data_IF_234867340572
#
_entry.id   IF_234867340572
#
_cell.length_a   1.000
_cell.length_b   1.000
_cell.length_c   1.000
_cell.angle_alpha   90.00
_cell.angle_beta   90.00
_cell.angle_gamma   90.00
#
_symmetry.space_group_name_H-M   'P 1'
#
loop_
_entity.id
_entity.type
_entity.pdbx_description
1 polymer ?
#
# COMPACT_ATOMS: atom_id res chain seq x y z
N UNK A 1 19.37 13.27 21.63
CA UNK A 1 18.52 12.70 20.15
C UNK A 1 19.02 13.34 19.22
N UNK A 2 18.94 11.73 18.38
CA UNK A 2 19.84 12.04 17.06
C UNK A 2 18.82 12.06 15.94
N UNK A 3 18.97 13.10 15.29
CA UNK A 3 18.15 12.81 13.88
C UNK A 3 18.51 12.09 12.86
N UNK A 4 17.72 11.41 11.85
CA UNK A 4 18.50 11.22 10.31
C UNK A 4 17.35 11.60 9.21
N UNK A 5 18.52 12.10 8.80
CA UNK A 5 18.23 12.66 7.68
C UNK A 5 17.94 11.70 6.31
N UNK A 6 17.23 11.77 4.96
CA UNK A 6 17.16 10.51 3.88
C UNK A 6 17.81 11.70 3.05
N UNK A 7 18.84 10.94 2.55
CA UNK A 7 19.34 11.15 1.43
C UNK A 7 18.78 12.49 0.22
N UNK A 8 17.59 12.59 -0.19
CA UNK A 8 16.62 13.04 -1.07
C UNK A 8 16.16 14.33 -1.21
N UNK A 9 16.01 14.95 0.26
CA UNK A 9 15.47 16.16 0.02
C UNK A 9 16.84 17.42 0.21
N UNK A 10 17.34 18.28 -0.64
CA UNK A 10 18.44 19.22 -0.44
C UNK A 10 19.69 18.86 0.28
N UNK A 11 21.00 19.06 -0.39
CA UNK A 11 22.39 18.63 0.42
C UNK A 11 22.44 19.79 1.60
N UNK A 12 21.56 20.41 2.09
CA UNK A 12 21.91 21.34 2.63
C UNK A 12 21.46 20.65 4.31
N UNK A 13 22.28 20.53 5.52
CA UNK A 13 22.55 20.15 6.64
C UNK A 13 21.97 21.48 7.47
N UNK A 14 20.72 21.76 7.83
CA UNK A 14 20.19 22.16 9.12
C UNK A 14 21.41 22.76 9.89
N UNK A 15 21.34 24.39 10.26
CA UNK A 15 22.19 24.63 11.41
C UNK A 15 22.19 24.36 12.63
N UNK A 16 23.01 23.34 13.23
CA UNK A 16 23.07 22.97 14.32
C UNK A 16 22.99 21.05 14.18
N UNK A 17 22.81 20.83 13.01
CA UNK A 17 23.16 19.12 12.94
C UNK A 17 24.25 18.88 12.50
N UNK A 18 24.55 17.30 12.19
CA UNK A 18 25.40 16.83 11.89
C UNK A 18 25.35 15.96 11.42
N UNK A 19 26.00 15.38 9.71
CA UNK A 19 25.68 14.07 9.11
C UNK A 19 26.77 12.93 10.06
N UNK A 20 25.73 11.79 10.04
CA UNK A 20 26.31 10.41 9.96
C UNK A 20 27.12 9.51 8.87
N UNK A 21 28.14 9.58 8.90
CA UNK A 21 28.95 9.48 7.66
C UNK A 21 28.86 7.31 8.15
N UNK A 22 28.55 6.97 8.60
CA UNK A 22 28.17 5.50 8.54
C UNK A 22 26.82 5.16 8.96
N UNK A 23 26.05 4.79 7.76
CA UNK A 23 24.54 4.57 7.74
C UNK A 23 24.51 2.76 8.00
N UNK A 24 24.28 2.02 9.17
CA UNK A 24 23.62 0.89 8.55
C UNK A 24 22.46 0.65 8.17
N UNK A 25 22.16 0.06 6.68
CA UNK A 25 21.05 -0.03 6.17
C UNK A 25 20.16 -1.16 7.26
N UNK A 26 19.30 -0.48 7.57
CA UNK A 26 17.99 -0.80 8.42
C UNK A 26 17.17 -1.77 7.38
N UNK A 27 17.07 -2.84 7.78
CA UNK A 27 15.69 -3.91 6.95
C UNK A 27 15.00 -4.39 7.82
N UNK A 28 13.95 -4.45 6.88
CA UNK A 28 12.42 -5.01 7.60
C UNK A 28 11.49 -5.53 7.19
N UNK A 29 10.75 -6.51 7.71
CA UNK A 29 9.97 -6.65 6.61
C UNK A 29 9.07 -6.25 6.15
N UNK A 30 8.15 -6.76 5.04
CA UNK A 30 7.38 -6.09 4.42
C UNK A 30 5.51 -6.17 5.43
N UNK A 31 5.68 -7.20 5.71
CA UNK A 31 4.12 -7.49 6.12
C UNK A 31 4.06 -8.15 7.95
N UNK A 32 3.19 -8.17 8.31
CA UNK A 32 2.80 -8.68 9.99
C UNK A 32 3.28 -10.36 9.46
N UNK A 33 4.28 -11.04 10.59
CA UNK A 33 4.49 -12.50 10.24
C UNK A 33 5.56 -12.91 9.59
N UNK A 34 5.67 -12.00 8.70
CA UNK A 34 7.11 -12.30 7.49
C UNK A 34 7.91 -12.65 8.17
N UNK A 35 8.87 -13.10 8.02
CA UNK A 35 10.36 -13.82 8.54
C UNK A 35 10.62 -13.79 9.95
N UNK A 36 8.97 -13.83 10.49
CA UNK A 36 8.58 -14.13 11.84
C UNK A 36 8.91 -11.78 12.70
N UNK A 37 8.70 -11.43 11.94
CA UNK A 37 8.55 -9.81 12.26
C UNK A 37 7.40 -9.76 12.80
N UNK A 38 7.14 -9.44 13.50
CA UNK A 38 5.77 -8.82 14.41
C UNK A 38 5.21 -7.14 14.92
N UNK A 39 6.39 -7.15 14.81
CA UNK A 39 6.53 -5.28 15.37
C UNK A 39 6.03 -4.31 14.40
N UNK A 40 5.04 -3.21 14.41
CA UNK A 40 4.97 -2.61 13.30
C UNK A 40 6.03 -1.24 13.65
N UNK A 41 6.66 -0.77 12.28
CA UNK A 41 7.48 0.86 12.53
C UNK A 41 6.59 1.40 11.95
N UNK A 42 5.86 2.30 13.16
CA UNK A 42 4.80 3.90 12.67
C UNK A 42 6.10 4.60 12.49
N UNK A 43 5.83 5.55 11.30
CA UNK A 43 6.11 6.50 10.84
C UNK A 43 5.00 7.76 11.26
N UNK A 44 5.66 8.66 11.81
CA UNK A 44 4.75 9.93 12.01
C UNK A 44 5.01 10.95 11.76
N UNK A 45 4.63 12.17 11.03
CA UNK A 45 5.14 13.42 10.63
C UNK A 45 4.30 15.13 11.35
N UNK A 46 5.56 15.75 10.83
CA UNK A 46 5.20 17.18 11.69
C UNK A 46 5.04 17.84 10.50
N UNK A 47 4.72 19.01 9.92
CA UNK A 47 4.30 19.88 9.33
C UNK A 47 4.53 21.36 10.10
N UNK A 48 5.98 22.21 9.79
CA UNK A 48 5.95 22.77 10.22
C UNK A 48 6.49 24.75 9.11
N UNK A 49 6.67 25.54 9.23
CA UNK A 49 7.37 26.55 8.35
C UNK A 49 8.83 26.28 8.15
N UNK A 50 9.41 25.38 8.22
CA UNK A 50 10.52 25.34 7.79
C UNK A 50 11.11 23.19 7.37
N UNK A 51 10.04 22.56 7.58
CA UNK A 51 9.75 21.82 6.61
C UNK A 51 8.85 20.36 7.06
N UNK A 52 8.67 19.72 6.35
CA UNK A 52 8.23 18.08 6.89
C UNK A 52 9.69 17.43 8.01
N UNK A 53 9.43 17.21 9.17
CA UNK A 53 9.84 16.63 10.67
C UNK A 53 9.40 14.85 10.79
N UNK A 54 9.91 13.99 10.55
CA UNK A 54 9.74 12.65 10.76
C UNK A 54 10.40 11.98 12.37
N UNK A 55 8.69 11.11 12.84
CA UNK A 55 9.65 10.85 13.93
C UNK A 55 8.69 9.16 14.29
N UNK A 56 9.54 8.19 14.52
CA UNK A 56 9.37 6.93 14.68
C UNK A 56 8.74 5.90 15.98
N UNK A 57 7.72 5.50 15.78
CA UNK A 57 7.50 4.57 16.97
C UNK A 57 7.14 2.87 16.67
N UNK A 58 7.55 1.97 17.47
CA UNK A 58 7.45 0.36 17.87
C UNK A 58 5.85 0.06 18.03
N UNK A 59 5.43 1.01 18.72
CA UNK A 59 3.83 0.49 19.44
C UNK A 59 2.53 1.84 18.39
N UNK A 60 1.37 1.27 19.19
CA UNK A 60 0.33 2.33 18.34
C UNK A 60 0.26 4.00 19.15
N UNK A 61 1.40 4.18 19.69
CA UNK A 61 1.25 5.40 20.55
C UNK A 61 1.40 6.59 19.32
N UNK A 62 0.92 7.86 20.06
CA UNK A 62 0.90 8.94 18.72
C UNK A 62 1.61 9.83 19.76
N UNK A 63 2.42 10.06 18.65
CA UNK A 63 3.70 11.32 19.32
C UNK A 63 2.96 12.87 18.89
N UNK A 64 3.67 13.64 20.14
CA UNK A 64 2.71 14.81 20.25
C UNK A 64 3.05 15.45 19.30
N UNK A 65 2.44 16.78 18.79
CA UNK A 65 2.39 16.98 17.90
C UNK A 65 2.93 16.89 16.46
N UNK A 66 2.58 15.27 16.28
CA UNK A 66 2.68 14.83 15.08
C UNK A 66 1.72 14.19 14.48
N UNK A 67 1.25 13.40 13.51
CA UNK A 67 0.56 12.73 12.70
C UNK A 67 0.79 11.02 11.87
N UNK A 68 0.36 10.65 12.80
CA UNK A 68 0.99 8.94 12.76
C UNK A 68 0.28 8.63 10.87
N UNK A 69 1.17 7.98 10.50
CA UNK A 69 0.88 7.52 9.25
C UNK A 69 0.05 6.13 9.11
N UNK A 70 -1.13 6.37 8.34
CA UNK A 70 -2.04 5.07 8.22
C UNK A 70 -1.80 3.54 8.32
N UNK A 71 -0.58 3.55 7.81
CA UNK A 71 -0.03 2.47 7.88
C UNK A 71 1.63 2.46 8.28
N UNK A 72 2.16 1.04 8.81
CA UNK A 72 3.38 1.24 9.22
C UNK A 72 4.48 0.77 8.08
N UNK A 73 5.53 1.39 8.17
CA UNK A 73 6.48 1.57 7.19
C UNK A 73 7.14 -0.11 6.81
N UNK A 74 7.09 -0.98 7.70
CA UNK A 74 7.22 -2.21 8.01
C UNK A 74 7.24 -2.91 9.48
N UNK A 75 7.33 -4.51 9.61
CA UNK A 75 7.66 -5.10 10.31
C UNK A 75 8.82 -5.08 11.23
N UNK A 76 9.15 -5.26 12.50
CA UNK A 76 10.64 -5.65 12.91
C UNK A 76 10.10 -6.63 14.24
N UNK A 77 11.59 -6.94 14.44
CA UNK A 77 11.42 -8.25 15.48
C UNK A 77 11.03 -8.10 16.67
N UNK A 78 10.45 -9.02 17.46
CA UNK A 78 10.31 -8.49 18.97
C UNK A 78 11.73 -8.72 19.57
N UNK A 79 12.24 -8.38 20.58
CA UNK A 79 13.21 -9.01 21.62
C UNK A 79 13.27 -9.83 22.25
N UNK A 80 11.79 -9.90 22.96
CA UNK A 80 11.26 -11.43 23.20
C UNK A 80 10.95 -12.27 22.78
N UNK A 81 10.65 -12.23 21.43
CA UNK A 81 10.12 -13.79 20.55
C UNK A 81 12.00 -13.91 19.92
N UNK A 82 13.21 -13.40 19.84
CA UNK A 82 13.69 -14.08 20.05
C UNK A 82 14.87 -14.70 21.03
N UNK A 83 14.82 -14.75 22.05
CA UNK A 83 15.07 -15.11 23.52
C UNK A 83 14.62 -16.92 23.33
N UNK A 84 13.19 -17.33 22.73
CA UNK A 84 12.57 -18.41 22.29
C UNK A 84 13.38 -18.99 21.19
N UNK A 85 14.21 -18.94 20.63
CA UNK A 85 14.80 -19.70 19.80
C UNK A 85 16.00 -20.61 20.35
N UNK A 86 16.40 -20.31 21.52
CA UNK A 86 17.80 -20.92 21.92
C UNK A 86 17.62 -22.02 22.42
N UNK A 87 16.20 -22.80 22.72
CA UNK A 87 16.21 -23.92 24.03
C UNK A 87 15.15 -25.21 23.73
N UNK A 88 14.48 -24.88 22.47
CA UNK A 88 13.04 -25.83 22.40
C UNK A 88 13.70 -26.97 21.14
N UNK A 89 13.45 -28.19 21.54
CA UNK A 89 13.69 -29.36 21.23
C UNK A 89 12.57 -29.75 19.52
N UNK A 90 13.50 -29.97 19.14
CA UNK A 90 13.10 -30.23 17.22
C UNK A 90 11.79 -30.48 16.82
N UNK A 91 11.05 -31.33 17.76
CA UNK A 91 9.28 -31.77 17.52
C UNK A 91 8.34 -30.42 17.56
N UNK A 92 9.00 -29.33 18.60
CA UNK A 92 7.90 -28.17 18.31
C UNK A 92 7.87 -27.33 17.51
N UNK A 93 8.90 -27.34 16.58
CA UNK A 93 9.39 -26.42 15.65
C UNK A 93 8.49 -27.31 14.37
N UNK A 94 7.57 -28.50 14.22
CA UNK A 94 6.40 -28.88 13.01
C UNK A 94 5.24 -28.44 13.74
N UNK A 95 4.86 -28.19 15.10
CA UNK A 95 3.62 -27.26 15.36
C UNK A 95 3.78 -25.71 15.11
N UNK A 96 4.99 -25.12 15.25
CA UNK A 96 5.09 -23.63 15.10
C UNK A 96 4.86 -23.46 13.42
N UNK A 97 4.72 -24.38 12.06
CA UNK A 97 4.78 -23.79 10.83
C UNK A 97 3.43 -24.12 10.58
N UNK A 98 2.65 -24.32 11.70
CA UNK A 98 0.64 -24.06 11.32
C UNK A 98 1.10 -22.73 11.92
N UNK A 99 0.65 -21.56 11.09
CA UNK A 99 0.02 -20.32 11.25
C UNK A 99 -1.13 -21.13 11.27
N UNK A 100 -2.27 -20.80 12.29
CA UNK A 100 -3.64 -20.86 12.19
C UNK A 100 -4.12 -19.54 11.35
N UNK A 101 -4.30 -19.72 9.88
CA UNK A 101 -5.23 -18.64 9.22
C UNK A 101 -6.14 -18.34 9.71
N UNK A 102 -6.54 -17.05 10.70
CA UNK A 102 -7.48 -16.33 10.64
C UNK A 102 -8.31 -17.08 9.47
N UNK A 103 -9.83 -17.29 9.84
CA UNK A 103 -9.68 -18.14 8.40
C UNK A 103 -9.27 -19.10 7.72
N UNK A 104 -9.39 -20.48 8.09
CA UNK A 104 -8.75 -21.85 7.68
C UNK A 104 -9.35 -21.92 6.18
N UNK A 105 -9.89 -21.03 5.63
CA UNK A 105 -9.98 -21.68 3.94
C UNK A 105 -8.79 -21.42 3.15
N UNK A 106 -7.99 -22.75 2.85
CA UNK A 106 -7.15 -23.10 2.04
C UNK A 106 -7.75 -22.72 0.54
N UNK A 107 -6.99 -21.60 -0.05
CA UNK A 107 -7.86 -21.02 -1.21
C UNK A 107 -7.54 -22.29 -2.13
N UNK A 108 -8.64 -22.57 -2.95
CA UNK A 108 -8.64 -23.79 -3.97
C UNK A 108 -7.67 -23.02 -5.07
N UNK A 109 -6.95 -23.75 -5.70
CA UNK A 109 -5.85 -23.49 -6.59
C UNK A 109 -6.38 -23.33 -8.01
N UNK A 110 -7.77 -23.28 -7.99
CA UNK A 110 -8.55 -23.17 -9.70
C UNK A 110 -8.27 -21.98 -10.15
N UNK A 111 -7.96 -21.86 -10.84
CA UNK A 111 -7.64 -20.68 -12.39
C UNK A 111 -8.87 -20.67 -12.94
N UNK A 112 -9.66 -19.22 -12.15
CA UNK A 112 -10.84 -18.20 -12.74
C UNK A 112 -11.04 -18.67 -14.25
N UNK A 113 -12.02 -18.48 -14.95
CA UNK A 113 -11.81 -18.97 -16.34
C UNK A 113 -11.42 -17.47 -17.04
N UNK A 114 -10.43 -17.83 -17.89
CA UNK A 114 -9.56 -16.37 -18.64
C UNK A 114 -10.86 -15.99 -19.20
N UNK A 115 -11.97 -16.63 -20.19
CA UNK A 115 -12.80 -15.69 -20.93
C UNK A 115 -13.71 -14.93 -20.16
N UNK A 116 -13.75 -14.38 -19.01
CA UNK A 116 -14.15 -14.15 -17.78
C UNK A 116 -13.25 -12.55 -17.05
N UNK A 117 -12.21 -12.95 -18.16
CA UNK A 117 -11.09 -11.48 -17.65
C UNK A 117 -10.96 -10.45 -18.61
N UNK A 118 -10.57 -9.63 -18.30
CA UNK A 118 -10.21 -8.82 -18.45
C UNK A 118 -9.44 -7.65 -18.82
N UNK A 119 -8.32 -6.91 -19.22
CA UNK A 119 -7.03 -6.22 -19.13
C UNK A 119 -7.48 -4.60 -18.42
N UNK A 120 -7.21 -4.77 -17.62
CA UNK A 120 -7.12 -3.52 -16.76
C UNK A 120 -6.02 -2.36 -17.19
N UNK A 121 -6.33 -1.46 -17.20
CA UNK A 121 -5.75 -0.41 -17.98
C UNK A 121 -5.51 0.83 -17.14
N UNK A 122 -4.27 1.92 -17.00
CA UNK A 122 -3.85 2.53 -16.65
C UNK A 122 -4.25 3.44 -17.83
N UNK A 123 -4.81 5.21 -17.50
CA UNK A 123 -4.57 5.96 -17.73
C UNK A 123 -4.19 7.34 -16.91
N UNK A 124 -3.56 8.56 -17.57
CA UNK A 124 -3.15 9.55 -16.95
C UNK A 124 -3.75 10.94 -17.43
N UNK A 125 -4.63 11.78 -17.08
CA UNK A 125 -4.39 12.80 -17.33
C UNK A 125 -3.34 14.00 -17.97
N UNK A 126 -3.71 14.85 -18.36
CA UNK A 126 -2.52 15.76 -18.56
C UNK A 126 -2.48 16.79 -17.84
N UNK A 127 -2.65 17.21 -16.75
CA UNK A 127 -3.57 18.32 -15.31
C UNK A 127 -1.88 18.21 -14.56
N UNK A 128 -1.92 18.85 -14.22
CA UNK A 128 -0.70 19.23 -12.86
C UNK A 128 -1.23 19.46 -11.68
N UNK A 129 -0.05 19.02 -10.08
CA UNK A 129 -0.67 19.47 -9.05
C UNK A 129 -1.74 18.34 -8.24
N UNK A 130 -2.16 18.86 -7.47
CA UNK A 130 -3.22 18.55 -6.93
C UNK A 130 -4.37 17.48 -7.77
N UNK A 131 -4.12 18.00 -8.93
CA UNK A 131 -5.62 17.38 -10.48
C UNK A 131 -4.86 16.63 -11.19
N UNK A 132 -3.24 15.96 -11.16
CA UNK A 132 -2.66 15.36 -12.01
C UNK A 132 -3.22 13.81 -11.14
N UNK A 133 -3.98 12.62 -12.22
CA UNK A 133 -4.35 11.88 -11.83
C UNK A 133 -4.42 10.64 -12.54
N UNK A 134 -4.09 9.04 -11.95
CA UNK A 134 -4.22 7.85 -12.78
C UNK A 134 -5.59 6.97 -12.49
N UNK A 135 -6.26 6.84 -13.61
CA UNK A 135 -7.49 6.10 -13.75
C UNK A 135 -7.10 5.06 -14.20
N UNK A 136 -7.83 4.01 -13.47
CA UNK A 136 -7.47 2.24 -13.41
C UNK A 136 -9.29 2.22 -13.84
N UNK A 137 -9.56 1.58 -15.47
CA UNK A 137 -10.30 0.91 -15.94
C UNK A 137 -10.45 -0.16 -17.12
N UNK A 138 -11.53 -0.89 -17.13
CA UNK A 138 -11.73 -1.81 -18.97
C UNK A 138 -12.24 -1.02 -19.89
N UNK A 139 -12.75 0.40 -19.64
CA UNK A 139 -12.97 1.32 -20.51
C UNK A 139 -11.64 1.91 -21.76
N UNK A 140 -12.30 2.04 -22.70
CA UNK A 140 -11.53 2.61 -23.75
C UNK A 140 -11.51 3.82 -24.27
N UNK A 141 -10.14 4.45 -24.49
CA UNK A 141 -10.06 5.77 -24.68
C UNK A 141 -10.68 6.81 -24.63
N UNK A 142 -12.25 6.20 -25.69
CA UNK A 142 -12.94 7.45 -26.39
C UNK A 142 -14.34 7.41 -25.21
N UNK A 143 -13.94 6.55 -24.00
CA UNK A 143 -15.28 6.77 -23.03
C UNK A 143 -14.31 7.77 -21.76
N UNK A 144 -12.83 8.21 -22.34
CA UNK A 144 -12.60 8.82 -20.95
C UNK A 144 -11.72 10.84 -21.40
N UNK A 145 -12.73 11.12 -21.75
CA UNK A 145 -12.44 12.88 -22.15
C UNK A 145 -11.22 13.27 -21.38
N UNK A 146 -9.61 13.64 -21.30
CA UNK A 146 -8.92 14.36 -21.21
C UNK A 146 -7.89 13.10 -20.46
N UNK A 147 -8.09 12.18 -20.39
CA UNK A 147 -7.06 10.92 -20.00
C UNK A 147 -6.75 10.29 -21.59
N UNK A 148 -5.27 10.16 -21.08
CA UNK A 148 -4.26 8.84 -22.06
C UNK A 148 -4.13 7.51 -21.64
N UNK A 149 -4.00 6.94 -22.50
CA UNK A 149 -3.89 5.53 -22.02
C UNK A 149 -2.33 5.68 -21.77
N UNK A 150 -1.84 5.16 -20.78
CA UNK A 150 -0.30 4.82 -20.12
C UNK A 150 0.36 3.46 -20.53
N UNK A 151 -0.84 2.58 -19.79
CA UNK A 151 0.05 1.02 -19.71
C UNK A 151 -1.22 0.06 -19.53
N UNK A 152 -0.64 -0.58 -20.08
CA UNK A 152 -1.88 -2.11 -19.57
C UNK A 152 -1.71 -2.92 -18.23
N UNK A 153 -1.95 -3.00 -17.39
CA UNK A 153 -1.69 -3.50 -16.35
C UNK A 153 -1.32 -5.00 -16.04
N UNK A 154 -2.33 -5.47 -16.33
CA UNK A 154 -2.78 -7.35 -16.43
C UNK A 154 -4.37 -7.41 -16.58
N UNK A 155 -4.45 -9.29 -16.39
CA UNK A 155 -5.80 -9.24 -16.51
C UNK A 155 -6.27 -9.80 -15.42
N UNK A 156 -7.64 -8.87 -15.31
CA UNK A 156 -8.26 -8.75 -14.00
C UNK A 156 -9.90 -9.29 -14.53
N UNK A 157 -11.00 -9.87 -13.30
CA UNK A 157 -11.74 -10.06 -13.28
C UNK A 157 -13.04 -9.39 -12.56
N UNK A 158 -13.99 -9.10 -13.90
CA UNK A 158 -14.99 -8.27 -13.40
C UNK A 158 -16.21 -8.56 -12.95
N UNK A 159 -16.33 -10.13 -12.66
CA UNK A 159 -16.99 -10.67 -11.47
C UNK A 159 -16.76 -11.54 -10.51
N UNK A 160 -17.20 -11.98 -9.59
CA UNK A 160 -16.76 -12.52 -8.96
C UNK A 160 -16.88 -14.35 -9.29
N UNK A 161 -16.02 -15.22 -9.41
CA UNK A 161 -15.45 -16.18 -9.47
C UNK A 161 -15.85 -17.24 -8.49
N UNK A 162 -17.26 -17.98 -8.31
CA UNK A 162 -17.21 -18.58 -7.10
C UNK A 162 -15.93 -19.93 -7.00
N UNK A 163 -15.56 -20.55 -8.23
CA UNK A 163 -14.55 -21.56 -8.19
C UNK A 163 -13.13 -20.47 -7.20
N UNK A 164 -12.86 -19.59 -7.43
CA UNK A 164 -12.30 -18.94 -6.31
C UNK A 164 -12.46 -18.36 -4.98
N UNK A 165 -12.35 -18.23 -3.90
CA UNK A 165 -12.71 -17.92 -2.67
C UNK A 165 -12.06 -17.57 -2.21
N UNK A 166 -10.84 -17.10 -2.67
CA UNK A 166 -10.03 -15.56 -2.56
C UNK A 166 -9.98 -14.28 -3.60
N UNK A 167 -10.92 -14.33 -3.78
CA UNK A 167 -11.46 -12.97 -4.83
C UNK A 167 -11.52 -11.90 -3.32
N UNK A 168 -11.06 -11.14 -4.06
CA UNK A 168 -11.25 -9.47 -2.69
C UNK A 168 -12.18 -9.06 -4.43
N UNK A 169 -12.83 -7.90 -3.77
CA UNK A 169 -13.47 -6.63 -4.23
C UNK A 169 -12.50 -5.42 -4.37
N UNK A 170 -11.92 -5.06 -5.53
CA UNK A 170 -11.86 -3.68 -5.90
C UNK A 170 -12.69 -2.63 -6.44
N UNK A 171 -13.00 -1.30 -5.81
CA UNK A 171 -13.90 -0.59 -6.57
C UNK A 171 -13.07 0.53 -7.13
N UNK A 172 -13.43 1.04 -7.98
CA UNK A 172 -12.95 2.49 -8.45
C UNK A 172 -13.44 3.23 -7.74
N UNK A 173 -12.75 4.24 -7.30
CA UNK A 173 -12.85 5.36 -6.46
C UNK A 173 -12.91 7.32 -6.84
N UNK A 174 -13.67 7.59 -6.98
CA UNK A 174 -13.16 8.86 -6.73
C UNK A 174 -13.16 9.90 -5.49
N UNK A 175 -11.93 11.03 -5.45
CA UNK A 175 -12.37 12.24 -4.54
C UNK A 175 -12.43 13.11 -5.55
N UNK A 176 -13.19 14.21 -5.46
CA UNK A 176 -13.39 15.30 -6.13
C UNK A 176 -13.92 16.25 -5.69
N UNK A 177 -12.78 16.65 -4.38
CA UNK A 177 -12.98 18.07 -3.54
C UNK A 177 -13.07 19.26 -4.49
N UNK A 178 -13.50 20.38 -3.88
CA UNK A 178 -13.20 21.84 -4.43
C UNK A 178 -12.87 22.88 -3.22
N UNK A 179 -12.14 23.76 -3.86
CA UNK A 179 -11.87 24.83 -2.61
C UNK A 179 -10.32 24.76 -1.96
N UNK A 180 -10.26 25.00 -1.41
CA UNK A 180 -8.79 24.97 -0.56
C UNK A 180 -8.00 23.57 -0.90
N UNK A 181 -8.71 22.85 -0.38
CA UNK A 181 -8.26 21.37 -0.75
C UNK A 181 -8.86 20.55 -2.16
N UNK A 182 -8.86 21.62 -3.10
CA UNK A 182 -9.57 21.21 -4.50
C UNK A 182 -7.71 19.83 -5.02
N UNK A 183 -9.01 18.86 -5.19
CA UNK A 183 -8.56 17.52 -5.95
C UNK A 183 -9.32 16.48 -7.23
N UNK A 184 -8.86 15.90 -7.72
CA UNK A 184 -9.24 15.28 -8.54
C UNK A 184 -8.16 13.87 -8.23
N UNK A 185 -8.94 12.62 -8.14
CA UNK A 185 -8.09 11.88 -7.23
C UNK A 185 -8.86 10.49 -7.35
N UNK A 186 -8.56 9.71 -8.36
CA UNK A 186 -9.29 8.39 -8.59
C UNK A 186 -8.25 7.22 -7.77
N UNK A 187 -8.66 6.32 -7.11
CA UNK A 187 -8.40 5.37 -7.07
C UNK A 187 -8.99 3.72 -6.93
N UNK A 188 -8.17 3.14 -7.15
CA UNK A 188 -8.50 1.45 -7.01
C UNK A 188 -8.49 1.00 -5.37
N UNK A 189 -9.01 0.62 -4.65
CA UNK A 189 -9.20 0.71 -3.54
C UNK A 189 -10.07 -0.93 -2.99
N UNK A 190 -9.62 -1.34 -2.28
CA UNK A 190 -10.64 -2.71 -1.52
C UNK A 190 -11.93 -1.90 -1.14
N UNK A 191 -13.07 -3.15 -1.33
CA UNK A 191 -14.36 -2.44 -1.30
C UNK A 191 -14.41 -2.68 0.28
N UNK A 192 -13.61 -3.27 1.27
CA UNK A 192 -13.69 -2.88 2.28
C UNK A 192 -12.60 -2.03 3.10
N UNK A 193 -12.31 -1.21 3.10
CA UNK A 193 -10.81 -0.35 2.77
C UNK A 193 -11.87 0.99 3.31
N UNK A 194 -11.56 1.63 4.31
CA UNK A 194 -12.02 2.77 4.84
C UNK A 194 -11.61 3.74 3.77
N UNK A 195 -13.14 4.28 3.16
CA UNK A 195 -13.08 5.15 2.03
C UNK A 195 -12.83 6.74 2.38
N UNK A 196 -13.39 7.33 3.89
CA UNK A 196 -13.31 8.64 4.18
C UNK A 196 -11.96 8.49 5.59
N UNK A 197 -11.57 9.86 5.36
CA UNK A 197 -10.45 10.23 6.00
C UNK A 197 -10.58 11.39 6.02
N UNK A 198 -9.66 12.04 7.11
CA UNK A 198 -10.04 13.71 7.62
C UNK A 198 -9.87 14.40 6.94
N UNK A 199 -9.12 13.84 5.06
CA UNK A 199 -8.84 14.97 4.35
C UNK A 199 -9.48 14.07 2.87
N UNK A 200 -9.61 12.94 3.27
CA UNK A 200 -10.06 12.27 1.85
C UNK A 200 -11.66 11.86 1.70
N UNK A 201 -12.46 12.30 0.91
CA UNK A 201 -13.63 11.47 0.60
C UNK A 201 -13.83 10.55 -0.78
N UNK A 202 -13.43 9.36 -0.71
CA UNK A 202 -13.86 8.82 -1.93
C UNK A 202 -15.18 8.33 -2.05
N UNK A 203 -15.99 8.43 -3.18
CA UNK A 203 -16.86 7.74 -3.69
C UNK A 203 -16.77 7.25 -4.79
N UNK A 204 -17.26 5.71 -4.64
CA UNK A 204 -17.48 4.56 -5.65
C UNK A 204 -17.91 5.52 -6.84
N UNK A 205 -17.19 5.23 -7.89
CA UNK A 205 -17.45 5.28 -9.48
C UNK A 205 -18.27 4.21 -9.98
N UNK A 206 -18.77 3.10 -9.70
CA UNK A 206 -19.29 2.42 -9.87
C UNK A 206 -18.82 0.88 -10.60
N UNK A 207 -17.63 1.35 -10.98
CA UNK A 207 -16.51 0.02 -11.26
C UNK A 207 -15.94 -0.93 -10.40
N UNK A 208 -16.23 -2.01 -10.75
CA UNK A 208 -15.75 -2.90 -9.59
C UNK A 208 -15.05 -4.23 -9.94
N UNK A 209 -13.87 -4.63 -10.11
CA UNK A 209 -13.23 -5.40 -10.24
C UNK A 209 -12.64 -6.97 -8.94
N UNK A 210 -11.85 -7.66 -9.66
CA UNK A 210 -11.80 -8.80 -8.32
C UNK A 210 -10.59 -9.34 -8.40
N UNK A 211 -9.58 -9.79 -8.05
CA UNK A 211 -7.84 -9.97 -7.72
C UNK A 211 -8.23 -11.07 -6.48
N UNK A 212 -7.02 -11.47 -6.62
CA UNK A 212 -6.60 -12.23 -5.44
C UNK A 212 -6.03 -11.76 -4.49
N UNK A 213 -5.84 -11.78 -3.10
CA UNK A 213 -5.64 -11.17 -2.21
C UNK A 213 -3.82 -11.14 -1.99
N UNK A 214 -3.44 -12.61 -2.10
CA UNK A 214 -2.33 -12.76 -2.43
C UNK A 214 -1.81 -13.17 -3.89
N UNK A 215 -0.14 -13.23 -4.16
CA UNK A 215 0.01 -13.80 -5.11
C UNK A 215 0.24 -15.27 -5.45
N UNK A 216 -0.55 -15.82 -6.43
CA UNK A 216 -0.50 -17.79 -6.49
C UNK A 216 -1.92 -17.69 -6.40
N UNK A 217 -2.71 -17.12 -5.60
CA UNK A 217 -3.90 -17.89 -5.00
C UNK A 217 -4.58 -17.27 -6.15
N UNK A 218 -5.28 -18.11 -7.02
CA UNK A 218 -6.36 -18.06 -8.08
C UNK A 218 -5.58 -18.14 -9.65
N UNK A 219 -4.32 -18.62 -9.59
CA UNK A 219 -3.49 -18.51 -10.38
C UNK A 219 -2.86 -16.97 -10.86
N UNK A 220 -3.08 -16.08 -9.72
CA UNK A 220 -2.76 -14.32 -9.93
C UNK A 220 -1.04 -14.65 -9.62
N UNK A 221 -0.32 -13.74 -10.84
CA UNK A 221 0.72 -13.69 -10.80
C UNK A 221 1.68 -12.48 -10.99
N UNK A 222 0.68 -11.54 -10.82
CA UNK A 222 1.40 -9.83 -10.96
C UNK A 222 0.61 -9.13 -9.85
N UNK A 223 1.21 -8.58 -8.90
CA UNK A 223 1.04 -7.87 -7.54
C UNK A 223 0.70 -6.66 -8.33
N UNK A 224 -0.43 -5.87 -7.46
CA UNK A 224 -0.59 -4.52 -7.58
C UNK A 224 -0.29 -3.77 -6.93
N UNK A 225 1.06 -2.92 -6.63
CA UNK A 225 1.35 -2.20 -5.71
C UNK A 225 0.94 -0.75 -5.65
N UNK A 226 0.73 -0.26 -4.80
CA UNK A 226 0.10 1.37 -4.90
C UNK A 226 1.49 2.01 -3.82
N UNK A 227 1.67 2.84 -4.88
CA UNK A 227 2.11 4.04 -4.56
C UNK A 227 1.90 5.57 -4.44
N UNK A 228 2.32 6.42 -3.08
CA UNK A 228 1.62 7.43 -3.62
C UNK A 228 3.12 8.65 -3.76
N UNK A 229 2.83 9.35 -4.64
CA UNK A 229 3.55 10.93 -4.86
C UNK A 229 3.00 11.96 -4.48
N UNK A 230 4.04 11.80 -3.29
CA UNK A 230 3.11 13.59 -2.53
C UNK A 230 4.04 14.45 -3.23
N UNK A 231 4.26 14.59 -4.23
CA UNK A 231 4.71 15.96 -5.30
C UNK A 231 3.37 16.49 -5.83
N UNK A 232 2.56 15.30 -5.62
CA UNK A 232 1.48 15.44 -6.85
C UNK A 232 0.43 15.48 -6.14
N UNK A 233 0.76 14.25 -5.13
CA UNK A 233 -0.35 14.24 -4.24
C UNK A 233 -1.60 13.06 -4.94
N UNK A 234 -1.12 12.27 -5.57
CA UNK A 234 -1.25 11.35 -6.28
C UNK A 234 -0.97 9.55 -6.22
N UNK A 235 -2.02 8.93 -6.75
CA UNK A 235 -1.25 7.30 -6.16
C UNK A 235 -1.71 6.88 -7.28
N UNK A 236 -0.47 5.87 -7.65
CA UNK A 236 -0.38 5.10 -8.38
C UNK A 236 -0.37 3.79 -7.89
N UNK A 237 -0.89 3.23 -9.14
CA UNK A 237 -1.10 0.96 -9.11
C UNK A 237 -0.06 0.48 -10.02
N UNK A 238 0.96 0.21 -9.91
CA UNK A 238 1.94 -0.72 -10.40
C UNK A 238 1.73 -2.18 -10.81
N UNK A 239 2.56 -2.53 -11.50
CA UNK A 239 3.17 -4.43 -11.22
C UNK A 239 4.42 -4.51 -11.05
N UNK A 240 5.35 -3.41 -10.80
CA UNK A 240 6.55 -3.53 -10.83
C UNK A 240 6.60 -3.23 -9.45
N UNK A 241 7.74 -3.27 -8.61
CA UNK A 241 8.32 -2.91 -7.65
C UNK A 241 9.33 -1.66 -7.36
#
# INVERSE_FOLDING_TARGET
STLVVRKELSELIPLGYSLIPNEPTVLCARSEGTCGATVPVWRHFSLNGTGIYHTYTLDDSMEDGYTREALPLCFVWNQEDVDVEGSGQEEDRRKRNTVVVKDGKTCDVSFPNRTKMEMLIEYKNNRTGSELDHFYTLKTSKDLAGYNKTKDLGLILTKNDSSCSCLVELVQTLDNQTGIFHRIDHKLMRSDAELNRIFEKYSPTGEKFYCAAQKGQCGASLPLYKHFDYLYIDSLITTSE
#
